data_IF_791097786156
#
_entry.id   IF_791097786156
#
_cell.length_a   1.000
_cell.length_b   1.000
_cell.length_c   1.000
_cell.angle_alpha   90.00
_cell.angle_beta   90.00
_cell.angle_gamma   90.00
#
_symmetry.space_group_name_H-M   'P 1'
#
loop_
_entity.id
_entity.type
_entity.pdbx_description
1 polymer ?
#
# COMPACT_ATOMS: atom_id res chain seq x y z
N UNK A 1 -10.48 5.64 -16.93
CA UNK A 1 -10.69 4.12 -17.01
C UNK A 1 -12.18 3.93 -16.50
N UNK A 2 -12.91 3.07 -17.21
CA UNK A 2 -13.89 2.51 -17.10
C UNK A 2 -14.26 1.14 -16.30
N UNK A 3 -14.68 0.54 -15.65
CA UNK A 3 -14.71 -0.37 -14.61
C UNK A 3 -16.22 -0.92 -14.41
N UNK A 4 -16.50 -2.14 -14.77
CA UNK A 4 -17.69 -2.56 -14.32
C UNK A 4 -17.34 -3.06 -13.04
N UNK A 5 -18.44 -2.77 -12.07
CA UNK A 5 -18.61 -2.85 -10.74
C UNK A 5 -19.94 -4.21 -10.28
N UNK A 6 -19.48 -5.31 -9.99
CA UNK A 6 -20.15 -6.34 -9.98
C UNK A 6 -20.97 -6.18 -8.66
N UNK A 7 -20.63 -5.96 -7.38
CA UNK A 7 -21.26 -5.64 -6.21
C UNK A 7 -20.83 -4.74 -5.06
N UNK A 8 -21.38 -4.43 -4.46
CA UNK A 8 -22.73 -4.48 -4.02
C UNK A 8 -23.81 -4.23 -5.23
N UNK A 9 -23.89 -3.32 -5.45
CA UNK A 9 -25.12 -2.71 -7.19
C UNK A 9 -24.30 -3.06 -8.10
N UNK A 10 -24.71 -3.83 -9.38
CA UNK A 10 -23.81 -3.60 -10.54
C UNK A 10 -24.22 -2.14 -11.40
N UNK A 11 -22.99 -1.54 -11.18
CA UNK A 11 -23.08 -0.48 -12.44
C UNK A 11 -21.29 -0.74 -13.21
N UNK A 12 -21.67 0.75 -13.97
CA UNK A 12 -20.32 1.19 -14.65
C UNK A 12 -19.84 2.47 -13.94
N UNK A 13 -18.60 2.41 -13.29
CA UNK A 13 -18.05 3.40 -12.59
C UNK A 13 -16.43 3.61 -13.36
N UNK A 14 -16.21 4.81 -13.11
CA UNK A 14 -14.86 5.33 -13.40
C UNK A 14 -13.60 5.27 -12.42
N UNK A 15 -12.06 4.54 -12.14
CA UNK A 15 -11.04 4.44 -11.91
C UNK A 15 -11.14 6.19 -10.79
N UNK A 16 -11.23 6.77 -11.45
CA UNK A 16 -11.78 8.22 -10.31
C UNK A 16 -12.83 8.43 -9.42
N UNK A 17 -14.00 7.74 -10.09
CA UNK A 17 -15.08 7.63 -9.05
C UNK A 17 -14.33 6.81 -7.95
N UNK A 18 -14.17 5.73 -8.51
CA UNK A 18 -13.75 4.55 -7.34
C UNK A 18 -12.63 5.38 -6.26
N UNK A 19 -11.83 5.59 -6.48
CA UNK A 19 -10.50 6.54 -5.39
C UNK A 19 -11.20 7.70 -4.85
N UNK A 20 -11.54 8.32 -5.86
CA UNK A 20 -12.67 10.04 -4.41
C UNK A 20 -13.69 9.30 -3.79
N UNK A 21 -14.46 8.42 -4.07
CA UNK A 21 -15.13 7.30 -2.68
C UNK A 21 -14.82 7.03 -1.71
N UNK A 22 -13.00 6.82 -1.39
CA UNK A 22 -12.64 6.04 -0.43
C UNK A 22 -12.39 7.08 0.96
N UNK A 23 -12.37 8.31 0.90
CA UNK A 23 -11.73 9.39 1.66
C UNK A 23 -11.18 8.75 3.13
N UNK A 24 -10.55 8.16 2.56
CA UNK A 24 -9.28 7.41 3.58
C UNK A 24 -8.95 8.61 4.65
N UNK A 25 -8.96 9.83 4.52
CA UNK A 25 -8.08 10.30 5.65
C UNK A 25 -8.98 10.72 6.76
N UNK A 26 -10.54 10.52 6.38
CA UNK A 26 -11.32 10.37 7.52
C UNK A 26 -11.33 9.47 8.56
N UNK A 27 -11.26 8.26 8.15
CA UNK A 27 -11.07 6.80 9.35
C UNK A 27 -9.69 6.58 10.17
N UNK A 28 -9.20 7.52 9.89
CA UNK A 28 -7.47 7.71 11.22
C UNK A 28 -7.78 7.53 12.24
N UNK A 29 -7.74 6.76 13.39
CA UNK A 29 -7.34 7.07 14.73
C UNK A 29 -6.68 8.07 15.15
N UNK A 30 -6.84 8.76 16.85
CA UNK A 30 -6.07 9.86 17.03
C UNK A 30 -4.61 8.73 16.93
N UNK A 31 -4.32 7.22 17.39
CA UNK A 31 -3.14 6.52 17.25
C UNK A 31 -2.37 6.27 16.58
N UNK A 32 -2.79 6.29 15.23
CA UNK A 32 -2.50 5.36 14.09
C UNK A 32 -3.24 5.71 12.83
N UNK A 33 -2.65 6.07 11.55
CA UNK A 33 -3.15 5.97 10.13
C UNK A 33 -4.10 4.92 9.77
N UNK A 34 -5.13 5.62 9.08
CA UNK A 34 -6.37 4.15 8.27
C UNK A 34 -5.54 3.29 7.33
N UNK A 35 -5.19 2.81 7.45
CA UNK A 35 -4.21 1.55 6.60
C UNK A 35 -5.09 0.52 5.34
N UNK A 36 -4.60 1.12 4.41
CA UNK A 36 -4.68 0.24 3.18
C UNK A 36 -3.88 -0.91 2.75
N UNK A 37 -3.80 -1.85 2.22
CA UNK A 37 -2.74 -2.84 1.51
C UNK A 37 -3.29 -2.76 0.25
N UNK A 38 -2.30 -2.88 -0.72
CA UNK A 38 -2.66 -3.28 -2.32
C UNK A 38 -2.00 -3.99 -2.81
N UNK A 39 -2.75 -5.23 -3.32
CA UNK A 39 -1.93 -6.38 -3.67
C UNK A 39 -2.25 -6.95 -4.96
N UNK A 40 -1.88 -7.70 -5.82
CA UNK A 40 -2.18 -8.51 -7.12
C UNK A 40 -1.71 -10.09 -7.11
N UNK A 41 -2.12 -10.86 -7.45
CA UNK A 41 -2.15 -12.23 -7.45
C UNK A 41 -2.27 -12.73 -8.67
N UNK A 42 -2.01 -14.12 -9.51
CA UNK A 42 -2.57 -14.70 -10.33
C UNK A 42 -4.01 -15.04 -9.70
N UNK A 43 -4.57 -16.07 -10.62
CA UNK A 43 -5.67 -16.71 -10.02
C UNK A 43 -5.43 -18.10 -9.12
N UNK A 44 -4.14 -18.79 -9.51
CA UNK A 44 -3.65 -19.60 -8.87
C UNK A 44 -2.73 -18.87 -7.29
N UNK A 45 -3.29 -17.55 -6.83
CA UNK A 45 -2.31 -17.24 -6.07
C UNK A 45 -1.11 -16.61 -5.71
N UNK A 46 -0.37 -16.45 -7.19
CA UNK A 46 1.12 -16.07 -6.72
C UNK A 46 1.07 -14.87 -7.07
N UNK A 47 1.68 -13.69 -6.27
CA UNK A 47 2.04 -12.78 -6.29
C UNK A 47 3.83 -12.16 -7.15
N UNK A 48 4.01 -13.19 -7.92
CA UNK A 48 5.33 -12.56 -8.27
C UNK A 48 5.32 -13.72 -9.55
N UNK A 49 5.86 -12.19 -10.90
CA UNK A 49 6.02 -13.38 -12.30
C UNK A 49 7.24 -12.97 -12.25
N UNK A 50 8.52 -14.21 -12.44
CA UNK A 50 9.73 -13.74 -12.48
C UNK A 50 10.52 -13.09 -11.53
N UNK A 51 9.92 -12.90 -10.26
CA UNK A 51 10.50 -11.84 -9.49
C UNK A 51 9.92 -11.09 -9.24
N UNK A 52 8.91 -10.42 -9.56
CA UNK A 52 8.45 -8.71 -9.99
C UNK A 52 6.51 -9.47 -10.10
N UNK A 53 6.13 -8.11 -9.47
CA UNK A 53 4.33 -8.31 -9.26
C UNK A 53 3.99 -7.12 -10.57
N UNK A 54 4.58 -6.83 -10.70
CA UNK A 54 4.20 -5.55 -12.29
C UNK A 54 3.75 -6.73 -13.38
N UNK A 55 4.45 -7.14 -13.74
CA UNK A 55 3.35 -8.47 -15.13
C UNK A 55 2.30 -8.94 -14.97
N UNK A 56 1.81 -9.19 -13.51
CA UNK A 56 0.74 -10.07 -13.15
C UNK A 56 -0.70 -8.82 -13.76
N UNK A 57 -0.40 -7.67 -12.98
CA UNK A 57 -1.45 -6.64 -13.08
C UNK A 57 -1.51 -5.63 -14.47
N UNK A 58 -2.67 -5.81 -15.31
CA UNK A 58 -3.18 -5.09 -16.48
C UNK A 58 -3.60 -4.08 -16.02
N UNK A 59 -3.85 -3.21 -17.30
CA UNK A 59 -4.05 -1.74 -17.11
C UNK A 59 -5.11 -1.28 -16.43
N UNK A 60 -6.44 -1.89 -15.79
CA UNK A 60 -6.99 -1.46 -14.58
C UNK A 60 -6.43 -1.54 -13.44
N UNK A 61 -5.32 -2.50 -12.88
CA UNK A 61 -4.33 -2.73 -11.97
C UNK A 61 -3.96 -1.27 -11.37
N UNK A 62 -2.94 -1.21 -12.59
CA UNK A 62 -2.44 -0.38 -12.67
C UNK A 62 -3.11 1.26 -12.54
N UNK A 63 -4.07 1.36 -13.19
CA UNK A 63 -5.08 3.02 -12.82
C UNK A 63 -5.36 3.11 -11.43
N UNK A 64 -6.09 1.91 -11.16
CA UNK A 64 -6.27 1.84 -9.45
C UNK A 64 -5.26 1.82 -8.52
N UNK A 65 -4.48 1.22 -8.78
CA UNK A 65 -2.82 1.38 -8.27
C UNK A 65 -2.55 2.95 -8.27
N UNK A 66 -2.08 3.68 -9.19
CA UNK A 66 -2.03 4.72 -9.64
C UNK A 66 -3.07 5.94 -8.54
N UNK A 67 -3.93 5.50 -9.01
CA UNK A 67 -5.45 6.59 -8.58
C UNK A 67 -5.52 6.24 -6.42
N UNK A 68 -5.25 5.55 -6.06
CA UNK A 68 -4.79 5.45 -4.53
C UNK A 68 -3.66 5.75 -4.11
N UNK A 69 -2.71 5.96 -4.82
CA UNK A 69 -1.50 6.71 -4.65
C UNK A 69 -2.28 8.28 -4.10
N UNK A 70 -3.03 8.70 -5.12
CA UNK A 70 -3.49 10.19 -4.92
C UNK A 70 -4.74 10.30 -3.73
N UNK A 71 -5.08 9.28 -3.46
CA UNK A 71 -5.75 9.19 -2.17
C UNK A 71 -5.07 9.94 -0.90
N UNK A 72 -3.73 9.12 -0.39
CA UNK A 72 -3.20 8.82 1.01
C UNK A 72 -1.99 9.70 1.54
N UNK A 73 -1.70 9.85 2.46
CA UNK A 73 -0.64 11.14 3.07
C UNK A 73 0.62 10.74 3.04
N UNK A 74 0.58 9.07 2.86
CA UNK A 74 2.11 8.18 3.09
C UNK A 74 1.83 6.76 2.22
N UNK A 75 2.88 6.30 1.47
CA UNK A 75 3.29 5.45 0.78
C UNK A 75 4.01 4.52 1.47
N UNK A 76 3.60 2.85 2.21
CA UNK A 76 4.49 2.19 2.79
C UNK A 76 4.98 1.17 1.93
N UNK A 77 6.34 0.50 1.80
CA UNK A 77 6.80 -0.26 1.28
C UNK A 77 8.15 -1.22 1.80
N UNK A 78 8.30 -2.19 1.59
CA UNK A 78 9.68 -2.85 1.99
C UNK A 78 10.81 -2.65 1.08
N UNK A 79 11.64 -3.09 1.37
CA UNK A 79 12.93 -2.63 1.67
C UNK A 79 13.13 -4.11 -0.24
N UNK A 80 12.47 -5.15 -0.10
CA UNK A 80 12.63 -6.06 -1.25
C UNK A 80 12.33 -5.42 -1.94
N UNK A 81 10.86 -5.17 -2.18
CA UNK A 81 10.10 -4.48 -3.02
C UNK A 81 10.76 -3.10 -3.86
N UNK A 82 11.14 -2.10 -3.02
CA UNK A 82 11.70 -1.26 -3.81
C UNK A 82 13.15 -1.50 -4.43
N UNK A 83 13.90 -2.61 -4.11
CA UNK A 83 15.23 -2.94 -4.88
C UNK A 83 14.52 -3.62 -6.34
N UNK A 84 13.21 -4.37 -6.11
CA UNK A 84 13.28 -5.06 -7.47
C UNK A 84 12.41 -3.81 -8.31
N UNK A 85 11.60 -3.78 -8.14
CA UNK A 85 10.40 -2.27 -8.48
C UNK A 85 11.50 -1.12 -9.29
N UNK A 86 12.47 -0.81 -8.33
CA UNK A 86 13.25 0.42 -8.38
C UNK A 86 12.22 1.84 -8.93
N UNK A 87 11.57 2.22 -7.38
CA UNK A 87 11.10 3.34 -7.01
C UNK A 87 11.68 4.43 -7.34
N UNK A 88 11.08 5.04 -8.57
CA UNK A 88 10.52 6.26 -8.65
C UNK A 88 9.89 7.91 -7.28
N UNK A 89 9.32 8.86 -8.31
CA UNK A 89 8.64 9.53 -7.72
C UNK A 89 7.07 8.97 -7.73
N UNK A 90 6.61 9.01 -6.53
CA UNK A 90 5.06 8.59 -6.16
C UNK A 90 4.04 8.36 -6.93
N UNK A 91 3.41 10.19 -7.59
CA UNK A 91 2.84 10.72 -8.30
C UNK A 91 3.47 11.46 -9.20
N UNK A 92 3.22 10.81 -10.46
CA UNK A 92 4.20 11.09 -11.78
C UNK A 92 2.81 11.92 -13.05
N UNK A 93 1.95 12.24 -12.47
CA UNK A 93 0.79 12.42 -12.81
C UNK A 93 0.87 14.40 -12.17
N UNK A 94 0.63 15.08 -12.98
CA UNK A 94 1.00 16.61 -12.92
C UNK A 94 -0.63 16.75 -12.35
N UNK A 95 -1.54 16.27 -12.70
CA UNK A 95 -3.45 16.87 -12.42
C UNK A 95 -3.68 15.94 -11.38
N UNK A 96 -2.99 14.38 -11.14
CA UNK A 96 -3.08 14.36 -9.57
C UNK A 96 -2.59 14.91 -8.52
N UNK A 97 -1.29 15.41 -8.53
CA UNK A 97 -0.40 16.33 -7.74
C UNK A 97 -1.01 17.61 -7.38
N UNK A 98 -1.88 18.43 -8.53
CA UNK A 98 -2.89 19.32 -8.01
C UNK A 98 -4.38 19.02 -7.46
N UNK A 99 -4.61 17.78 -7.85
CA UNK A 99 -5.94 17.43 -7.13
C UNK A 99 -5.90 16.99 -5.70
N UNK A 100 -4.54 16.39 -4.98
CA UNK A 100 -3.93 16.12 -3.78
C UNK A 100 -3.68 17.55 -3.27
N UNK A 101 -3.54 18.31 -3.60
CA UNK A 101 -3.24 19.58 -2.83
C UNK A 101 -4.42 20.62 -2.54
N UNK A 102 -5.64 20.34 -3.67
CA UNK A 102 -6.44 20.71 -3.39
C UNK A 102 -7.87 20.27 -2.55
N UNK A 103 -6.98 18.93 -2.22
CA UNK A 103 -7.42 18.16 -1.14
C UNK A 103 -6.99 18.76 -0.13
N UNK A 104 -5.91 19.75 0.49
CA UNK A 104 -5.04 19.59 1.71
C UNK A 104 -4.05 18.80 1.38
N UNK A 105 -3.61 17.84 0.78
CA UNK A 105 -2.70 17.33 1.16
C UNK A 105 -1.42 17.45 0.29
N UNK A 106 -0.14 17.06 0.26
CA UNK A 106 0.87 16.98 -0.51
C UNK A 106 1.35 16.92 -1.61
N UNK A 107 1.94 17.10 -2.48
CA UNK A 107 1.91 17.30 -3.82
C UNK A 107 1.82 15.55 -4.23
N UNK A 108 3.54 14.86 -3.05
CA UNK A 108 3.47 13.57 -3.74
C UNK A 108 3.18 13.15 -2.04
N UNK A 109 2.94 11.47 -1.62
CA UNK A 109 2.61 11.44 -0.25
C UNK A 109 4.30 10.89 -0.09
N UNK A 110 4.14 10.94 1.57
CA UNK A 110 5.88 10.48 2.20
C UNK A 110 5.90 8.74 1.76
N UNK A 111 6.56 8.59 1.27
CA UNK A 111 7.35 7.34 0.77
C UNK A 111 7.88 6.74 2.67
N UNK A 112 6.77 5.93 3.15
CA UNK A 112 7.62 4.99 4.32
C UNK A 112 7.91 3.57 4.22
N UNK A 113 9.53 4.03 4.52
CA UNK A 113 10.26 2.68 4.27
C UNK A 113 10.44 2.13 6.27
N UNK A 114 10.22 0.53 5.92
CA UNK A 114 10.75 -0.30 7.62
C UNK A 114 11.64 -1.45 6.89
N UNK A 115 12.47 -1.42 8.12
CA UNK A 115 13.08 -2.08 7.87
C UNK A 115 14.31 -2.46 9.06
N UNK A 116 14.26 -4.10 9.07
CA UNK A 116 14.83 -4.39 10.74
C UNK A 116 16.51 -4.74 10.22
N UNK A 117 16.90 -4.47 9.11
CA UNK A 117 17.88 -4.78 8.53
C UNK A 117 19.11 -3.49 8.57
N UNK A 118 18.70 -2.41 8.27
CA UNK A 118 19.17 -0.81 7.79
C UNK A 118 19.32 -1.11 6.29
N UNK A 119 19.37 -2.38 5.98
CA UNK A 119 19.57 -2.46 4.45
C UNK A 119 18.48 -1.85 3.30
N UNK A 120 18.82 -0.24 2.83
CA UNK A 120 17.97 0.18 2.13
C UNK A 120 18.28 0.27 0.62
N UNK A 121 17.94 0.06 -0.61
CA UNK A 121 18.40 0.15 -1.83
C UNK A 121 18.84 2.21 -2.04
N UNK A 122 19.66 2.65 -1.90
CA UNK A 122 19.56 4.21 -1.97
C UNK A 122 20.02 4.16 -3.57
N UNK A 123 20.31 3.86 -4.20
CA UNK A 123 20.73 3.94 -5.55
C UNK A 123 19.20 3.75 -6.30
N UNK A 124 17.96 4.18 -5.83
CA UNK A 124 16.53 3.88 -6.85
C UNK A 124 16.51 5.70 -7.12
N UNK A 125 16.05 5.95 -8.68
CA UNK A 125 14.97 7.32 -8.78
C UNK A 125 14.34 7.90 -7.55
N UNK A 126 13.90 7.47 -6.84
CA UNK A 126 13.32 7.91 -5.46
C UNK A 126 13.99 8.47 -4.97
N UNK A 127 15.19 8.28 -4.57
CA UNK A 127 16.56 8.85 -3.53
C UNK A 127 16.69 10.02 -4.21
N UNK A 128 16.85 10.07 -5.59
CA UNK A 128 17.34 11.48 -6.58
C UNK A 128 16.07 12.15 -6.91
N UNK A 129 15.27 12.59 -7.02
CA UNK A 129 14.16 13.00 -7.03
C UNK A 129 14.06 13.85 -5.80
N UNK A 130 14.34 15.34 -6.02
CA UNK A 130 14.38 16.63 -5.30
C UNK A 130 12.64 16.92 -4.55
N UNK A 131 11.74 15.93 -4.80
CA UNK A 131 10.47 16.43 -4.82
C UNK A 131 9.94 15.24 -3.51
N UNK A 132 10.74 14.33 -3.44
CA UNK A 132 10.24 13.13 -2.77
C UNK A 132 10.52 13.43 -1.03
N UNK A 133 10.03 13.04 -0.40
CA UNK A 133 10.20 13.00 1.12
C UNK A 133 9.87 11.41 1.44
N UNK A 134 11.02 10.76 1.97
CA UNK A 134 11.12 9.64 2.33
C UNK A 134 11.67 9.58 3.91
N UNK A 135 10.69 8.57 4.45
CA UNK A 135 10.96 8.46 6.29
C UNK A 135 11.33 6.69 5.91
N UNK A 136 12.35 6.87 7.05
CA UNK A 136 12.66 5.57 7.25
C UNK A 136 13.07 4.87 8.61
N UNK A 137 11.96 3.89 8.68
CA UNK A 137 12.28 3.06 10.83
C UNK A 137 12.92 2.16 10.29
N UNK A 138 14.23 2.17 11.24
CA UNK A 138 14.86 1.15 11.27
C UNK A 138 15.19 0.52 12.13
N UNK A 139 15.71 -0.68 13.10
CA UNK A 139 15.88 -1.29 13.93
C UNK A 139 17.53 -0.93 14.20
N UNK A 140 18.30 -1.11 12.77
CA UNK A 140 19.48 -1.08 12.76
C UNK A 140 20.08 0.42 12.86
N UNK A 141 21.31 0.89 12.81
CA UNK A 141 21.62 2.35 12.59
C UNK A 141 21.49 2.60 10.98
N UNK A 142 21.29 3.62 10.72
CA UNK A 142 21.19 4.57 8.88
C UNK A 142 21.76 5.54 9.28
N UNK A 143 23.06 5.26 8.59
CA UNK A 143 23.68 7.01 7.96
C UNK A 143 22.64 7.47 7.16
N UNK A 144 22.01 8.88 7.00
CA UNK A 144 21.28 9.62 5.81
C UNK A 144 21.82 9.74 5.05
N UNK A 145 21.47 9.09 3.73
CA UNK A 145 22.22 9.56 2.49
C UNK A 145 22.58 10.73 2.06
N UNK A 146 23.41 11.22 1.60
CA UNK A 146 23.66 12.34 0.46
C UNK A 146 22.42 12.06 -0.35
N UNK A 147 21.22 12.55 -0.32
CA UNK A 147 20.51 12.23 -1.40
C UNK A 147 19.82 13.88 -1.93
N UNK A 148 19.38 14.19 -3.15
CA UNK A 148 18.02 14.68 -3.41
C UNK A 148 17.16 14.75 -2.80
N UNK A 149 16.69 14.03 -2.28
CA UNK A 149 15.31 13.75 -2.00
C UNK A 149 15.51 14.12 -0.53
N UNK A 150 14.40 14.67 0.37
CA UNK A 150 14.28 14.87 1.83
C UNK A 150 14.53 13.38 2.79
N UNK A 151 15.50 12.86 2.96
CA UNK A 151 15.36 11.76 4.31
C UNK A 151 15.30 12.02 5.40
N UNK A 152 14.24 11.49 6.25
CA UNK A 152 14.42 11.29 7.89
C UNK A 152 14.80 9.72 8.05
N UNK A 153 15.89 9.55 8.94
CA UNK A 153 15.69 8.45 9.03
C UNK A 153 15.35 8.27 10.98
N UNK A 154 14.76 7.10 11.48
CA UNK A 154 14.14 7.33 12.65
C UNK A 154 14.32 6.02 13.28
N UNK A 155 15.41 5.60 13.98
CA UNK A 155 15.66 4.51 14.90
C UNK A 155 15.01 4.29 15.78
N UNK A 156 14.47 3.02 15.50
CA UNK A 156 13.62 2.25 16.12
C UNK A 156 14.23 1.13 17.32
N UNK A 157 14.10 0.90 18.90
CA UNK A 157 14.36 0.10 19.84
C UNK A 157 14.29 -1.36 18.99
N UNK A 158 15.06 -2.11 18.77
CA UNK A 158 15.16 -3.31 18.14
C UNK A 158 13.83 -4.53 18.90
N UNK A 159 13.43 -4.63 20.01
CA UNK A 159 12.61 -5.13 20.63
C UNK A 159 10.97 -4.40 20.91
N UNK A 160 11.40 -3.43 20.08
CA UNK A 160 10.11 -2.62 19.77
C UNK A 160 9.94 -2.46 18.08
N UNK A 161 10.58 -3.06 17.97
CA UNK A 161 10.45 -2.75 16.32
C UNK A 161 9.12 -3.63 15.86
N UNK A 162 8.62 -2.68 15.24
CA UNK A 162 7.04 -3.08 14.40
C UNK A 162 6.37 -2.59 13.87
N UNK A 163 5.47 -2.78 12.97
CA UNK A 163 4.82 -1.94 11.96
C UNK A 163 4.00 -0.91 12.72
N UNK A 164 3.34 -1.29 13.99
CA UNK A 164 2.59 -1.17 14.77
C UNK A 164 3.48 0.27 15.18
N UNK A 165 4.81 0.14 15.68
CA UNK A 165 5.28 1.26 15.90
C UNK A 165 5.53 2.46 14.93
N UNK A 166 6.00 2.04 13.80
CA UNK A 166 6.19 2.55 12.59
C UNK A 166 4.54 3.55 11.64
N UNK A 167 3.79 2.95 12.14
CA UNK A 167 2.45 3.69 11.79
C UNK A 167 2.44 4.88 13.07
N UNK A 168 2.45 4.47 14.05
CA UNK A 168 2.47 5.43 15.26
C UNK A 168 3.32 6.74 15.14
N UNK A 169 4.48 6.36 14.82
CA UNK A 169 5.35 7.59 14.22
C UNK A 169 4.94 8.62 13.46
N UNK A 170 4.46 7.50 12.54
CA UNK A 170 3.84 8.67 11.09
C UNK A 170 2.49 9.21 11.74
N UNK A 171 1.68 9.22 12.48
CA UNK A 171 0.83 9.36 13.05
C UNK A 171 1.04 10.92 13.95
N UNK A 172 1.85 10.54 14.29
CA UNK A 172 2.32 11.68 15.55
C UNK A 172 3.20 12.48 15.20
N UNK A 173 4.59 12.21 14.45
CA UNK A 173 5.45 13.41 14.05
C UNK A 173 5.74 13.91 12.96
N UNK A 174 4.60 13.37 11.44
CA UNK A 174 4.20 13.42 10.37
C UNK A 174 3.24 13.96 9.89
N UNK A 175 1.87 13.49 11.20
CA UNK A 175 0.49 14.10 10.79
C UNK A 175 -0.49 12.62 9.62
N UNK A 176 0.56 11.99 9.55
CA UNK A 176 -0.11 11.08 8.12
C UNK A 176 -1.46 10.21 9.10
N UNK A 177 -2.45 10.39 7.82
CA UNK A 177 -3.88 9.89 8.22
C UNK A 177 -4.29 8.72 7.53
N UNK A 178 -3.42 8.73 6.66
CA UNK A 178 -3.61 7.86 5.88
C UNK A 178 -2.79 6.86 4.64
N UNK A 179 -2.54 5.62 5.36
CA UNK A 179 -1.34 4.95 4.45
C UNK A 179 -1.77 3.63 3.77
N UNK A 180 -0.97 4.03 2.59
CA UNK A 180 -1.18 2.23 1.50
C UNK A 180 0.00 1.86 1.61
N UNK A 181 -0.41 0.98 1.70
CA UNK A 181 1.07 -0.09 2.00
C UNK A 181 0.81 -1.10 0.60
N UNK A 182 1.67 -1.14 0.03
CA UNK A 182 1.91 -1.51 -1.44
C UNK A 182 3.16 -2.92 -1.43
N UNK A 183 3.02 -3.57 -0.29
CA UNK A 183 3.69 -4.78 0.52
C UNK A 183 5.51 -4.45 0.19
N UNK A 184 6.59 -5.46 0.44
CA UNK A 184 5.88 -6.77 -0.88
C UNK A 184 5.31 -7.63 0.63
N UNK A 185 4.92 -8.96 0.11
CA UNK A 185 4.57 -9.87 0.92
C UNK A 185 4.95 -10.65 2.66
N UNK A 186 6.01 -10.32 2.77
CA UNK A 186 6.37 -10.13 3.95
C UNK A 186 6.18 -8.91 5.50
N UNK A 187 5.73 -7.55 4.17
CA UNK A 187 5.37 -6.77 4.88
C UNK A 187 4.05 -6.93 5.50
N UNK A 188 2.71 -7.34 3.90
CA UNK A 188 1.54 -7.48 4.53
C UNK A 188 1.44 -8.60 5.91
N UNK A 189 1.99 -9.58 6.15
CA UNK A 189 2.58 -10.64 6.52
C UNK A 189 2.29 -9.79 7.99
N UNK A 190 3.74 -8.98 8.09
CA UNK A 190 3.88 -8.34 9.68
C UNK A 190 2.99 -7.63 10.10
N UNK A 191 2.50 -7.00 8.84
CA UNK A 191 0.94 -5.68 9.23
C UNK A 191 0.00 -6.78 9.83
N UNK A 192 -0.44 -7.79 8.83
CA UNK A 192 -1.69 -8.62 9.74
C UNK A 192 -1.20 -9.14 10.86
N UNK A 193 0.12 -9.74 11.25
CA UNK A 193 -0.06 -10.41 12.38
C UNK A 193 0.14 -9.10 13.56
N UNK A 194 0.17 -7.89 13.09
CA UNK A 194 0.44 -7.38 14.26
C UNK A 194 -0.63 -6.62 14.59
N UNK A 195 -2.11 -6.62 13.23
CA UNK A 195 -3.12 -6.59 13.00
C UNK A 195 -3.42 -4.88 13.08
N UNK A 196 -2.80 -3.85 11.98
CA UNK A 196 -2.78 -2.81 11.11
C UNK A 196 -3.31 -2.76 10.09
N UNK A 197 -3.60 -3.75 9.78
CA UNK A 197 -4.29 -3.60 8.22
C UNK A 197 -5.98 -3.30 8.74
N UNK A 198 -6.43 -2.37 7.52
CA UNK A 198 -8.33 -2.05 8.02
C UNK A 198 -8.48 -2.29 6.78
N UNK A 199 -7.42 -2.12 5.72
CA UNK A 199 -7.98 -2.58 4.55
C UNK A 199 -7.53 -3.22 3.51
N UNK A 200 -7.68 -4.74 2.49
CA UNK A 200 -7.54 -5.15 1.36
C UNK A 200 -7.59 -4.48 0.33
N UNK A 201 -6.75 -4.29 -0.81
CA UNK A 201 -7.56 -3.81 -2.30
C UNK A 201 -6.55 -5.64 -2.80
N UNK A 202 -7.07 -6.10 -3.53
CA UNK A 202 -6.70 -6.98 -4.10
C UNK A 202 -7.14 -7.34 -5.53
N UNK A 203 -6.26 -7.44 -7.06
CA UNK A 203 -6.55 -7.61 -7.95
C UNK A 203 -6.06 -8.99 -8.08
N UNK A 204 -7.04 -10.04 -8.68
CA UNK A 204 -6.90 -11.02 -9.02
C UNK A 204 -7.03 -11.07 -10.70
N UNK A 205 -5.65 -11.51 -11.34
CA UNK A 205 -5.37 -11.21 -12.74
C UNK A 205 -5.70 -12.86 -13.33
N UNK A 206 -6.34 -12.78 -14.17
CA UNK A 206 -6.82 -14.10 -15.24
C UNK A 206 -5.70 -14.52 -15.80
N UNK A 207 -4.77 -15.02 -14.89
CA UNK A 207 -3.51 -15.48 -15.28
C UNK A 207 -3.15 -17.40 -14.26
N UNK A 208 -2.99 -18.24 -15.11
CA UNK A 208 -2.09 -19.51 -14.16
C UNK A 208 -0.61 -19.39 -14.51
N UNK A 209 0.08 -19.63 -13.59
CA UNK A 209 1.35 -19.76 -13.63
C UNK A 209 2.00 -20.87 -13.06
N UNK A 210 1.26 -21.93 -12.08
CA UNK A 210 2.13 -22.71 -11.19
C UNK A 210 2.95 -22.74 -10.64
N UNK A 211 4.05 -23.78 -10.74
CA UNK A 211 5.63 -23.93 -9.66
C UNK A 211 4.67 -24.51 -8.26
N UNK A 212 6.19 -24.91 -7.82
CA UNK A 212 6.20 -25.57 -6.64
C UNK A 212 5.79 -24.20 -5.80
N UNK A 213 6.79 -23.84 -5.46
CA UNK A 213 7.80 -22.50 -4.49
C UNK A 213 6.85 -21.24 -5.61
N UNK A 214 6.35 -20.31 -4.73
CA UNK A 214 5.64 -19.57 -5.39
C UNK A 214 5.35 -18.48 -4.74
N UNK A 215 5.86 -17.24 -3.78
CA UNK A 215 5.21 -16.01 -3.15
C UNK A 215 4.32 -15.92 -3.00
N UNK A 216 3.06 -15.74 -2.25
CA UNK A 216 1.63 -15.63 -2.21
C UNK A 216 1.91 -13.97 -1.89
N UNK A 217 0.78 -13.29 -1.69
CA UNK A 217 0.40 -12.00 -1.58
C UNK A 217 0.81 -11.50 0.01
N UNK A 218 0.99 -12.77 0.87
CA UNK A 218 1.56 -13.12 2.51
C UNK A 218 2.11 -13.40 2.58
N UNK A 219 3.56 -14.07 2.90
CA UNK A 219 4.73 -14.70 2.85
C UNK A 219 5.42 -14.68 4.62
N UNK A 220 5.64 -15.86 4.80
CA UNK A 220 6.55 -15.81 6.55
C UNK A 220 6.35 -16.89 7.06
N UNK A 221 6.00 -16.78 8.55
CA UNK A 221 5.31 -17.71 9.53
C UNK A 221 3.93 -17.29 9.62
N UNK A 222 2.65 -18.30 9.41
CA UNK A 222 1.35 -18.70 9.83
C UNK A 222 0.65 -17.13 10.66
N UNK A 223 -0.18 -16.83 10.55
CA UNK A 223 -0.92 -16.23 11.26
C UNK A 223 -1.11 -16.71 12.58
N UNK A 224 -1.42 -16.03 13.23
CA UNK A 224 -1.89 -17.02 15.20
C UNK A 224 -3.17 -17.30 14.78
N UNK A 225 -4.30 -16.65 13.98
CA UNK A 225 -5.29 -16.98 13.41
C UNK A 225 -6.11 -16.26 12.09
N UNK A 226 -6.77 -17.02 11.48
CA UNK A 226 -6.73 -16.04 9.97
C UNK A 226 -7.28 -14.95 10.09
N UNK A 227 -7.19 -14.13 9.41
CA UNK A 227 -7.87 -13.06 9.11
C UNK A 227 -9.07 -12.69 8.65
N UNK A 228 -9.93 -12.82 9.25
CA UNK A 228 -11.53 -12.36 8.30
C UNK A 228 -11.71 -11.31 7.65
N UNK A 229 -12.10 -11.58 5.98
CA UNK A 229 -12.19 -10.36 5.34
C UNK A 229 -13.88 -10.50 4.97
N UNK A 230 -13.98 -9.14 4.79
CA UNK A 230 -15.83 -9.33 4.50
C UNK A 230 -15.46 -7.90 3.18
N UNK A 231 -16.40 -8.54 2.06
CA UNK A 231 -16.26 -7.93 0.33
C UNK A 231 -17.24 -6.53 0.68
N UNK A 232 -16.40 -5.57 0.77
CA UNK A 232 -16.71 -4.36 0.22
C UNK A 232 -17.50 -3.84 -0.93
N UNK A 233 -16.46 -4.24 -2.17
CA UNK A 233 -17.01 -4.26 -3.52
C UNK A 233 -16.12 -5.17 -4.56
N UNK A 234 -16.72 -5.23 -5.50
CA UNK A 234 -15.98 -6.01 -6.24
C UNK A 234 -16.37 -5.34 -7.95
N UNK A 235 -14.77 -4.96 -8.33
CA UNK A 235 -15.11 -4.48 -9.67
C UNK A 235 -14.57 -5.54 -11.13
N UNK A 236 -14.64 -5.27 -12.10
CA UNK A 236 -14.23 -6.22 -13.20
C UNK A 236 -14.08 -5.22 -14.54
N UNK A 237 -12.37 -5.80 -15.26
CA UNK A 237 -12.14 -5.11 -16.44
C UNK A 237 -11.36 -6.20 -16.95
N UNK A 238 -11.76 -6.85 -18.16
CA UNK A 238 -11.35 -7.80 -18.85
C UNK A 238 -10.49 -8.90 -18.88
N UNK A 239 -11.87 -9.38 -17.48
CA UNK A 239 -11.46 -10.59 -16.88
C UNK A 239 -10.75 -10.47 -15.17
N UNK A 240 -9.64 -9.36 -15.11
CA UNK A 240 -9.45 -9.09 -13.92
C UNK A 240 -10.57 -8.64 -12.90
N UNK A 241 -10.21 -9.42 -11.91
CA UNK A 241 -11.19 -8.97 -10.48
C UNK A 241 -10.31 -7.88 -9.68
N UNK A 242 -10.64 -6.82 -9.70
CA UNK A 242 -10.62 -6.16 -8.15
C UNK A 242 -11.29 -5.86 -6.97
N UNK A 243 -10.66 -6.57 -6.54
CA UNK A 243 -11.54 -6.59 -4.71
C UNK A 243 -11.41 -5.59 -3.69
N UNK A 244 -12.41 -4.83 -2.82
CA UNK A 244 -11.89 -3.96 -1.57
C UNK A 244 -13.03 -5.22 -0.83
N UNK A 245 -11.82 -5.42 0.97
CA UNK A 245 -12.45 -5.96 1.40
C UNK A 245 -11.79 -4.97 2.67
N UNK A 246 -13.12 -5.26 3.76
CA UNK A 246 -12.82 -4.50 5.17
C UNK A 246 -12.23 -5.86 5.96
N UNK A 247 -10.98 -5.68 6.71
CA UNK A 247 -10.41 -6.88 7.63
C UNK A 247 -11.45 -6.74 9.01
N UNK A 248 -12.08 -8.09 9.44
CA UNK A 248 -12.72 -7.94 10.31
C UNK A 248 -12.19 -7.70 11.67
N UNK A 249 -12.54 -7.37 12.66
CA UNK A 249 -12.61 -7.01 13.84
C UNK A 249 -11.96 -5.41 14.26
N UNK A 250 -12.08 -4.72 13.13
CA UNK A 250 -11.51 -3.79 13.48
C UNK A 250 -12.08 -2.54 13.73
N UNK A 251 -12.00 -1.20 14.50
CA UNK A 251 -12.77 -0.49 14.70
C UNK A 251 -13.31 0.56 13.54
N UNK A 252 -14.38 0.31 13.02
CA UNK A 252 -14.48 1.28 12.27
C UNK A 252 -15.00 0.73 10.54
N UNK A 253 -14.80 -0.22 10.90
CA UNK A 253 -15.37 -0.93 9.27
C UNK A 253 -17.11 -1.06 9.30
N UNK A 254 -17.57 -0.96 10.43
CA UNK A 254 -19.18 -0.54 10.49
C UNK A 254 -19.67 0.76 9.97
N UNK A 255 -19.10 1.98 10.17
CA UNK A 255 -19.64 2.97 10.01
C UNK A 255 -18.68 3.38 8.80
N UNK A 256 -17.79 2.83 8.46
CA UNK A 256 -17.06 3.44 7.15
C UNK A 256 -17.60 2.58 5.56
N UNK A 257 -18.61 2.49 5.46
CA UNK A 257 -19.29 1.64 4.71
C UNK A 257 -20.70 1.78 4.32
N UNK A 258 -21.14 3.22 4.44
CA UNK A 258 -22.52 3.73 4.21
C UNK A 258 -22.81 2.76 2.17
N UNK A 259 -23.70 2.36 2.35
CA UNK A 259 -24.27 1.50 1.23
C UNK A 259 -24.52 3.02 0.01
#
# INVERSE_FOLDING_TARGET
>A
MKLRRLYPDPAVVTVDEVAESLRLDRLASPERPFVVCNMVSTADGKATLHGRSGPIGGDADRSLFHALRGQVDAVLVGTGTLRVERYGRLVRDAATREARVRRGLTPDPIACVVTRSGRVPMDIPLFEDPSSTVVIYSAEPIDPPSSPATVQVTGLDPDEFGMATALRGLRTDHGVRSVLCEGGPTVLAAMLREQVVDELFLTVAPLLVGGEVALTIAAGAPLPEPAGLELVWALESRGELMLRYGVEGRAGTDEAHPV
#
